data_IF_611787794935
#
_entry.id   IF_611787794935
#
_cell.length_a   1.000
_cell.length_b   1.000
_cell.length_c   1.000
_cell.angle_alpha   90.00
_cell.angle_beta   90.00
_cell.angle_gamma   90.00
#
_symmetry.space_group_name_H-M   'P 1'
#
loop_
_entity.id
_entity.type
_entity.pdbx_description
1 polymer ?
#
# COMPACT_ATOMS: atom_id res chain seq x y z
N UNK A 1 -8.27 -29.80 6.02
CA UNK A 1 -8.32 -28.05 6.01
C UNK A 1 -7.11 -28.25 6.79
N UNK A 2 -5.90 -27.63 6.34
CA UNK A 2 -5.20 -27.29 6.97
C UNK A 2 -4.89 -25.54 7.00
N UNK A 3 -4.63 -25.20 8.59
CA UNK A 3 -4.73 -23.57 8.83
C UNK A 3 -3.06 -23.56 9.17
N UNK A 4 -2.57 -22.60 9.08
CA UNK A 4 -1.71 -22.13 9.63
C UNK A 4 -1.58 -21.36 10.97
N UNK A 5 -0.94 -21.65 12.16
CA UNK A 5 -1.70 -20.51 13.41
C UNK A 5 -0.08 -20.09 13.57
N UNK A 6 0.48 -19.73 12.54
CA UNK A 6 1.85 -18.44 12.90
C UNK A 6 1.06 -17.80 12.41
N UNK A 7 0.76 -16.44 13.41
CA UNK A 7 -0.06 -14.87 13.31
C UNK A 7 1.11 -14.35 12.92
N UNK A 8 2.08 -14.60 12.99
CA UNK A 8 3.00 -13.63 12.60
C UNK A 8 4.27 -13.72 10.91
N UNK A 9 3.57 -12.40 10.30
CA UNK A 9 4.04 -12.46 8.94
C UNK A 9 5.74 -13.05 8.93
N UNK A 10 5.49 -13.89 8.08
CA UNK A 10 6.70 -14.93 7.41
C UNK A 10 6.98 -14.74 6.03
N UNK A 11 8.38 -14.19 5.69
CA UNK A 11 9.04 -14.20 4.47
C UNK A 11 7.56 -12.92 3.68
N UNK A 12 6.30 -13.03 4.03
CA UNK A 12 5.26 -12.14 3.14
C UNK A 12 3.90 -12.34 3.77
N UNK A 13 3.30 -11.13 3.96
CA UNK A 13 2.11 -10.82 3.76
C UNK A 13 1.33 -10.51 2.98
N UNK A 14 0.65 -11.77 2.62
CA UNK A 14 -0.48 -11.73 0.99
C UNK A 14 -1.94 -11.98 1.65
N UNK A 15 -3.05 -11.17 0.50
CA UNK A 15 -4.34 -11.53 0.58
C UNK A 15 -4.77 -12.42 0.23
N UNK A 16 -6.12 -13.03 1.02
CA UNK A 16 -6.71 -14.35 0.82
C UNK A 16 -7.00 -14.34 -0.62
N UNK A 17 -7.27 -15.56 -1.33
CA UNK A 17 -7.45 -15.50 -2.55
C UNK A 17 -8.81 -14.78 -3.07
N UNK A 18 -10.12 -15.22 -2.30
CA UNK A 18 -11.72 -14.64 -2.27
C UNK A 18 -11.16 -13.20 -2.25
N UNK A 19 -10.77 -12.10 -0.96
CA UNK A 19 -10.55 -10.97 -2.06
C UNK A 19 -9.89 -10.56 -2.75
N UNK A 20 -8.71 -10.89 -3.71
CA UNK A 20 -8.41 -10.88 -4.84
C UNK A 20 -9.33 -10.72 -5.75
N UNK A 21 -10.08 -11.52 -5.84
CA UNK A 21 -11.09 -12.14 -7.03
C UNK A 21 -12.13 -11.40 -7.09
N UNK A 22 -12.41 -10.62 -5.94
CA UNK A 22 -13.57 -9.75 -4.89
C UNK A 22 -12.84 -8.24 -5.58
N UNK A 23 -11.63 -8.02 -5.46
CA UNK A 23 -10.77 -6.29 -6.09
C UNK A 23 -10.70 -6.36 -7.57
N UNK A 24 -10.76 -7.93 -8.22
CA UNK A 24 -10.63 -8.40 -9.85
C UNK A 24 -11.75 -7.63 -10.31
N UNK A 25 -12.78 -7.81 -10.03
CA UNK A 25 -14.34 -7.53 -10.03
C UNK A 25 -14.53 -6.00 -9.88
N UNK A 26 -14.57 -5.27 -9.16
CA UNK A 26 -14.52 -4.04 -8.86
C UNK A 26 -13.51 -3.45 -9.86
N UNK A 27 -12.20 -3.35 -9.71
CA UNK A 27 -10.93 -3.29 -10.69
C UNK A 27 -12.03 -3.08 -12.66
N UNK A 28 -12.51 -4.10 -13.04
CA UNK A 28 -13.29 -4.07 -13.83
C UNK A 28 -14.52 -3.60 -14.15
N UNK A 29 -14.93 -2.78 -13.32
CA UNK A 29 -16.49 -2.20 -13.07
C UNK A 29 -16.11 -0.51 -13.26
N UNK A 30 -14.38 -0.29 -12.36
CA UNK A 30 -14.26 1.05 -12.45
C UNK A 30 -13.26 1.43 -13.36
N UNK A 31 -12.37 0.53 -14.12
CA UNK A 31 -11.29 0.84 -15.17
C UNK A 31 -11.73 0.39 -16.38
N UNK A 32 -11.36 0.60 -17.30
CA UNK A 32 -11.39 0.36 -18.94
C UNK A 32 -10.22 -0.58 -18.87
N UNK A 33 -10.23 -1.46 -20.29
CA UNK A 33 -8.95 -2.42 -20.64
C UNK A 33 -7.93 -1.62 -21.04
N UNK A 34 -7.05 -2.23 -20.27
CA UNK A 34 -5.66 -1.58 -20.93
C UNK A 34 -4.82 -0.63 -18.97
N UNK A 35 -5.82 0.08 -18.62
CA UNK A 35 -6.03 0.58 -17.45
C UNK A 35 -4.64 0.96 -16.41
N UNK A 36 -4.19 1.65 -16.44
CA UNK A 36 -2.54 1.44 -15.49
C UNK A 36 -3.14 1.11 -13.88
N UNK A 37 -2.51 0.45 -13.46
CA UNK A 37 -2.78 0.27 -11.69
C UNK A 37 -1.13 0.03 -11.06
N UNK A 38 -0.67 1.21 -10.40
CA UNK A 38 -0.03 0.96 -9.69
C UNK A 38 -0.68 -0.30 -8.32
N UNK A 39 0.25 -1.35 -8.13
CA UNK A 39 0.10 -2.06 -6.44
C UNK A 39 1.03 -2.41 -6.17
N UNK A 40 0.87 -3.57 -5.30
CA UNK A 40 1.90 -3.81 -4.37
C UNK A 40 2.30 -5.11 -5.33
N UNK A 41 3.24 -5.76 -5.75
CA UNK A 41 3.84 -6.82 -6.90
C UNK A 41 3.39 -8.00 -6.38
N UNK A 42 3.21 -8.17 -5.22
CA UNK A 42 1.80 -9.60 -5.10
C UNK A 42 0.86 -9.45 -5.46
N UNK A 43 0.11 -8.04 -5.26
CA UNK A 43 -1.37 -7.98 -5.64
C UNK A 43 -1.15 -7.48 -7.41
N UNK A 44 -0.67 -7.12 -7.88
CA UNK A 44 -0.26 -6.75 -9.21
C UNK A 44 -0.15 -8.30 -9.83
N UNK A 45 0.69 -8.97 -9.22
CA UNK A 45 0.98 -10.34 -9.58
C UNK A 45 -0.30 -11.39 -10.19
N UNK A 46 -0.99 -11.02 -8.98
CA UNK A 46 -2.51 -12.13 -8.85
C UNK A 46 -3.39 -11.49 -9.82
N UNK A 47 -3.54 -10.03 -9.70
CA UNK A 47 -4.53 -9.27 -10.32
C UNK A 47 -4.30 -9.08 -12.03
N UNK A 48 -3.13 -9.36 -12.33
CA UNK A 48 -2.79 -9.34 -13.96
C UNK A 48 -3.06 -10.56 -14.90
N UNK A 49 -3.08 -11.69 -13.70
CA UNK A 49 -3.58 -12.87 -14.45
C UNK A 49 -5.07 -12.86 -13.72
N UNK A 50 -6.22 -12.49 -13.25
CA UNK A 50 -7.53 -11.97 -13.35
C UNK A 50 -8.30 -10.98 -14.06
N UNK A 51 -7.66 -10.25 -14.65
CA UNK A 51 -8.17 -8.90 -15.16
C UNK A 51 -7.14 -8.16 -16.56
N UNK A 52 -7.71 -8.03 -17.58
CA UNK A 52 -6.93 -7.40 -18.63
C UNK A 52 -6.81 -5.92 -18.40
N UNK A 53 -5.85 -6.10 -17.62
CA UNK A 53 -5.40 -4.61 -17.17
C UNK A 53 -4.07 -4.52 -17.18
N UNK A 54 -3.03 -3.13 -17.30
CA UNK A 54 -1.65 -3.35 -17.52
C UNK A 54 -1.18 -3.25 -15.50
N UNK A 55 -0.09 -3.93 -15.13
CA UNK A 55 0.63 -4.08 -13.90
C UNK A 55 1.73 -4.36 -13.84
N UNK A 56 2.38 -2.78 -13.87
CA UNK A 56 4.00 -2.70 -14.07
C UNK A 56 4.74 -3.63 -13.01
N UNK A 57 3.99 -4.29 -12.31
CA UNK A 57 4.52 -4.87 -10.78
C UNK A 57 4.34 -6.22 -10.55
N UNK A 58 3.78 -7.11 -11.92
CA UNK A 58 3.51 -7.96 -11.75
C UNK A 58 4.51 -8.74 -11.73
N UNK A 59 5.67 -9.11 -11.77
CA UNK A 59 6.61 -10.45 -11.32
C UNK A 59 7.16 -10.25 -10.36
N UNK A 60 7.64 -11.38 -9.48
CA UNK A 60 8.07 -11.63 -8.44
C UNK A 60 9.38 -10.62 -8.28
N UNK A 61 9.31 -9.72 -6.99
CA UNK A 61 10.44 -8.92 -6.75
C UNK A 61 11.37 -9.28 -5.27
N UNK A 62 11.13 -10.43 -4.92
CA UNK A 62 11.43 -10.87 -3.57
C UNK A 62 11.87 -10.18 -2.43
N UNK A 63 10.59 -9.08 -1.96
CA UNK A 63 10.86 -7.76 -1.07
C UNK A 63 9.05 -7.53 -0.61
N UNK A 64 9.35 -6.78 0.08
CA UNK A 64 10.27 -6.98 1.73
C UNK A 64 10.61 -8.32 1.77
N UNK A 65 11.65 -8.34 2.66
CA UNK A 65 12.19 -9.56 3.25
C UNK A 65 11.78 -10.24 4.44
N UNK A 66 10.58 -10.14 4.93
CA UNK A 66 10.26 -9.97 6.43
C UNK A 66 10.62 -11.21 6.92
N UNK A 67 11.79 -11.03 7.98
CA UNK A 67 12.29 -11.85 8.63
C UNK A 67 12.72 -11.69 10.53
N UNK A 68 12.69 -13.02 11.16
CA UNK A 68 12.44 -12.61 12.37
C UNK A 68 14.15 -12.34 12.79
N UNK A 69 14.18 -11.25 13.79
CA UNK A 69 14.70 -10.65 14.49
C UNK A 69 16.38 -11.49 14.31
N UNK A 70 16.13 -12.57 14.68
CA UNK A 70 17.51 -13.37 14.84
C UNK A 70 17.69 -13.90 13.67
N UNK A 71 17.05 -13.51 12.45
CA UNK A 71 17.90 -14.03 11.36
C UNK A 71 17.92 -12.89 10.54
N UNK A 72 17.91 -11.91 11.27
CA UNK A 72 18.95 -10.69 10.49
C UNK A 72 20.24 -10.57 9.88
N UNK A 73 21.06 -11.51 10.52
CA UNK A 73 22.40 -11.55 9.95
C UNK A 73 22.26 -12.89 8.71
N UNK A 74 21.52 -13.22 8.48
CA UNK A 74 21.28 -13.90 7.82
C UNK A 74 20.47 -13.51 6.26
N UNK A 75 20.46 -12.08 6.40
CA UNK A 75 19.48 -11.45 5.35
C UNK A 75 19.74 -11.44 3.95
N UNK A 76 21.12 -11.36 3.51
CA UNK A 76 22.42 -11.33 2.47
C UNK A 76 22.20 -12.79 1.79
N UNK A 77 22.20 -13.96 2.71
CA UNK A 77 22.11 -15.23 2.23
C UNK A 77 20.83 -15.55 1.77
N UNK A 78 19.39 -15.09 2.93
CA UNK A 78 18.44 -15.45 2.38
C UNK A 78 17.72 -14.99 0.97
N UNK A 79 18.38 -13.52 0.98
CA UNK A 79 17.54 -12.92 -0.11
C UNK A 79 18.43 -13.41 -1.24
N UNK A 80 19.33 -13.84 -1.09
CA UNK A 80 19.90 -14.61 -2.24
C UNK A 80 19.48 -15.69 -3.13
N UNK A 81 18.96 -16.48 -1.45
CA UNK A 81 18.00 -17.91 -1.94
C UNK A 81 17.12 -17.04 -3.05
N UNK A 82 16.04 -16.46 -1.79
CA UNK A 82 14.68 -15.70 -2.94
C UNK A 82 14.94 -15.87 -4.33
N UNK A 83 15.69 -14.84 -4.23
CA UNK A 83 15.87 -14.58 -5.75
C UNK A 83 16.48 -15.47 -6.63
N UNK A 84 17.03 -16.22 -6.52
CA UNK A 84 17.95 -17.32 -7.23
C UNK A 84 16.44 -18.53 -7.31
N UNK A 85 15.55 -18.57 -6.09
CA UNK A 85 14.39 -19.68 -6.32
C UNK A 85 13.31 -19.18 -7.50
N UNK A 86 13.20 -17.88 -7.36
CA UNK A 86 12.20 -17.34 -8.05
C UNK A 86 12.34 -17.18 -9.45
N UNK A 87 13.71 -16.79 -9.51
CA UNK A 87 14.84 -16.38 -10.76
C UNK A 87 14.28 -15.13 -11.25
N UNK A 88 14.56 -14.19 -10.23
CA UNK A 88 14.21 -12.78 -10.29
C UNK A 88 15.20 -12.55 -11.21
N UNK A 89 14.77 -12.39 -12.37
CA UNK A 89 15.85 -11.48 -13.34
C UNK A 89 15.58 -9.72 -12.71
N UNK A 90 16.60 -9.03 -11.90
CA UNK A 90 16.59 -7.95 -11.64
C UNK A 90 16.84 -7.46 -13.06
N UNK A 91 15.73 -6.94 -13.38
CA UNK A 91 15.47 -6.03 -14.54
C UNK A 91 15.82 -4.69 -13.66
N UNK A 92 16.99 -3.88 -14.11
CA UNK A 92 17.31 -2.71 -13.38
C UNK A 92 16.26 -1.78 -13.50
N UNK A 93 15.42 -1.75 -14.65
CA UNK A 93 13.83 -0.96 -14.76
C UNK A 93 13.03 -1.50 -13.88
N UNK A 94 12.67 -2.47 -13.71
CA UNK A 94 11.38 -3.06 -12.84
C UNK A 94 11.37 -2.61 -11.87
N UNK A 95 12.87 -3.22 -10.87
CA UNK A 95 12.58 -2.89 -10.09
C UNK A 95 12.96 -1.51 -9.28
N UNK A 96 13.63 -0.84 -9.84
CA UNK A 96 13.88 0.89 -10.00
C UNK A 96 12.57 1.53 -9.96
N UNK A 97 11.85 1.37 -11.01
CA UNK A 97 10.86 1.71 -10.84
C UNK A 97 9.61 1.09 -9.58
N UNK A 98 9.97 -0.01 -9.14
CA UNK A 98 8.71 0.04 -7.91
C UNK A 98 9.42 0.51 -6.59
N UNK A 99 11.27 0.84 -6.48
CA UNK A 99 11.88 1.58 -5.64
C UNK A 99 11.25 2.91 -5.61
N UNK A 100 11.54 3.64 -6.99
CA UNK A 100 10.65 4.69 -7.12
C UNK A 100 8.68 4.82 -7.05
N UNK A 101 8.16 3.53 -6.68
CA UNK A 101 6.72 4.14 -6.37
C UNK A 101 6.89 3.66 -4.75
N UNK A 102 7.52 2.84 -4.56
CA UNK A 102 7.67 2.87 -2.92
C UNK A 102 8.26 4.07 -2.59
N UNK A 103 9.17 5.20 -2.82
CA UNK A 103 9.70 6.29 -2.44
C UNK A 103 9.14 7.26 -2.36
N UNK A 104 7.67 7.47 -3.68
CA UNK A 104 6.59 7.91 -3.32
C UNK A 104 5.34 7.59 -2.28
N UNK A 105 5.16 6.62 -2.18
CA UNK A 105 4.06 6.20 -0.75
C UNK A 105 4.89 6.50 0.73
N UNK A 106 6.16 7.01 0.40
CA UNK A 106 6.57 7.46 1.66
C UNK A 106 6.96 9.18 1.33
N UNK A 107 7.19 9.48 0.98
CA UNK A 107 7.10 10.83 0.40
C UNK A 107 5.69 11.66 0.92
N UNK A 108 5.88 13.07 1.25
CA UNK A 108 4.49 13.50 1.85
C UNK A 108 3.51 13.28 0.56
N UNK A 109 2.22 13.83 1.35
CA UNK A 109 0.90 13.80 0.11
C UNK A 109 1.00 14.37 -1.10
N UNK A 110 1.68 16.07 -1.45
CA UNK A 110 2.09 16.44 -1.96
C UNK A 110 3.03 15.83 -3.38
N UNK A 111 4.22 15.68 -2.86
CA UNK A 111 5.34 15.21 -3.57
C UNK A 111 5.11 13.59 -3.65
N UNK A 112 4.32 12.98 -3.12
CA UNK A 112 4.22 11.35 -2.88
C UNK A 112 3.30 11.62 -4.30
N UNK A 113 2.14 12.03 -4.17
CA UNK A 113 1.29 12.32 -5.34
C UNK A 113 2.00 12.98 -6.63
N UNK A 114 3.02 14.12 -6.59
CA UNK A 114 3.21 13.93 -8.15
C UNK A 114 4.62 13.00 -8.31
N UNK A 115 4.96 12.45 -7.67
CA UNK A 115 5.81 10.95 -7.81
C UNK A 115 4.74 10.20 -8.20
N UNK A 116 4.13 9.64 -8.01
CA UNK A 116 2.74 8.77 -8.58
C UNK A 116 2.56 9.49 -10.17
N UNK A 117 2.38 10.15 -10.28
CA UNK A 117 1.76 11.33 -11.31
C UNK A 117 3.68 10.80 -12.55
N UNK A 118 4.51 11.07 -12.06
CA UNK A 118 5.24 10.73 -12.60
C UNK A 118 5.91 9.49 -13.27
N UNK A 119 4.94 8.26 -12.62
CA UNK A 119 5.51 6.77 -12.95
C UNK A 119 4.42 6.16 -13.98
N UNK A 120 2.71 7.08 -14.08
CA UNK A 120 1.95 6.94 -14.82
C UNK A 120 1.70 8.11 -16.10
N UNK A 121 2.71 8.96 -16.19
CA UNK A 121 2.52 9.90 -17.25
C UNK A 121 1.40 10.33 -17.73
N UNK A 122 1.10 10.75 -18.92
CA UNK A 122 -0.17 11.63 -18.75
C UNK A 122 -1.32 10.30 -19.14
N UNK A 123 -1.35 9.49 -18.61
CA UNK A 123 -2.46 8.49 -18.66
C UNK A 123 -4.05 8.85 -17.54
N UNK A 124 -4.90 9.02 -18.37
CA UNK A 124 -6.24 8.92 -17.64
C UNK A 124 -6.79 8.36 -16.83
N UNK A 125 -6.33 7.02 -17.23
CA UNK A 125 -6.96 5.73 -16.54
C UNK A 125 -5.93 5.20 -16.03
N UNK A 126 -5.37 5.79 -14.67
CA UNK A 126 -4.42 5.38 -13.80
C UNK A 126 -5.18 5.13 -12.50
N UNK A 127 -4.70 3.84 -11.71
CA UNK A 127 -5.26 3.31 -10.50
C UNK A 127 -4.18 3.69 -9.32
N UNK A 128 -3.62 3.56 -8.44
CA UNK A 128 -3.57 3.07 -6.64
C UNK A 128 -4.22 1.88 -6.00
N UNK A 129 -3.54 1.01 -5.93
CA UNK A 129 -4.04 0.12 -5.13
C UNK A 129 -3.51 -0.16 -3.92
N UNK A 130 -4.16 0.06 -2.63
CA UNK A 130 -3.49 0.02 -1.36
C UNK A 130 -4.35 -0.99 -0.25
N UNK A 131 -3.23 -1.43 0.64
CA UNK A 131 -4.05 -1.89 1.67
C UNK A 131 -2.97 -1.89 2.86
N UNK A 132 -3.49 -2.13 4.54
CA UNK A 132 -2.98 -1.94 5.70
C UNK A 132 -1.66 -2.87 5.65
N UNK A 133 -1.88 -4.09 4.90
CA UNK A 133 -0.67 -5.23 4.81
C UNK A 133 0.76 -4.34 3.69
N UNK A 134 0.23 -3.22 2.41
CA UNK A 134 1.53 -2.73 2.12
C UNK A 134 2.47 -1.98 3.05
N UNK A 135 1.48 -0.87 4.16
CA UNK A 135 2.26 -0.23 5.17
C UNK A 135 2.76 -0.68 5.94
N UNK A 136 2.64 -2.01 5.93
CA UNK A 136 3.56 -3.18 6.72
C UNK A 136 4.83 -3.69 5.83
N UNK A 137 4.43 -4.04 5.10
CA UNK A 137 5.60 -4.09 3.73
C UNK A 137 6.53 -3.12 3.36
N UNK A 138 5.88 -1.98 3.44
CA UNK A 138 6.92 -0.86 3.43
C UNK A 138 7.97 -0.39 5.08
N UNK A 139 7.17 -0.40 5.71
CA UNK A 139 7.86 -0.08 7.05
C UNK A 139 8.91 -1.05 6.89
N UNK A 140 8.75 -2.63 6.72
CA UNK A 140 9.78 -3.32 6.78
C UNK A 140 10.50 -3.23 5.99
N UNK A 141 10.92 -2.53 4.80
CA UNK A 141 11.67 -1.97 3.79
C UNK A 141 12.28 -0.93 3.97
N UNK A 142 11.75 -0.22 4.73
CA UNK A 142 12.74 0.97 5.44
C UNK A 142 12.21 1.50 6.50
N UNK A 143 12.62 1.12 7.76
CA UNK A 143 12.07 1.26 9.03
C UNK A 143 12.32 2.61 9.50
N UNK A 144 13.74 3.05 9.18
CA UNK A 144 14.18 4.55 9.36
C UNK A 144 13.07 5.86 9.39
N UNK A 145 12.56 5.19 8.04
CA UNK A 145 11.16 6.34 7.12
C UNK A 145 9.95 5.95 7.71
N UNK A 146 9.64 4.89 7.92
CA UNK A 146 8.03 4.54 8.28
C UNK A 146 8.15 3.42 9.60
N UNK A 147 7.84 4.40 10.48
CA UNK A 147 8.22 3.12 11.84
C UNK A 147 6.56 3.09 12.02
N UNK A 148 6.31 1.74 11.52
CA UNK A 148 5.01 1.01 11.73
C UNK A 148 5.25 -0.52 12.77
N UNK A 149 4.17 -0.45 13.41
CA UNK A 149 4.06 -2.47 13.64
C UNK A 149 2.54 -2.94 14.07
N UNK A 150 2.97 -3.73 14.63
CA UNK A 150 1.18 -4.81 14.25
C UNK A 150 0.96 -4.96 15.90
N UNK A 151 0.04 -5.33 16.21
CA UNK A 151 -0.25 -6.22 17.53
C UNK A 151 -1.86 -6.93 17.43
N UNK A 152 -1.75 -7.96 17.58
CA UNK A 152 -3.01 -8.80 17.51
C UNK A 152 -4.25 -8.87 18.73
N UNK A 153 -5.41 -8.90 18.34
CA UNK A 153 -6.41 -8.95 19.40
C UNK A 153 -7.24 -9.97 19.39
N UNK A 154 -7.51 -10.53 20.39
CA UNK A 154 -8.98 -11.62 19.81
C UNK A 154 -10.19 -10.94 20.03
N UNK A 155 -10.79 -11.04 18.68
CA UNK A 155 -11.94 -11.03 18.38
C UNK A 155 -13.10 -11.70 19.46
N UNK A 156 -13.75 -10.85 20.31
CA UNK A 156 -14.83 -10.89 21.07
C UNK A 156 -16.19 -10.51 21.09
N UNK A 157 -17.08 -11.42 20.59
CA UNK A 157 -18.22 -10.83 20.73
C UNK A 157 -18.85 -9.51 21.28
N UNK A 158 -18.11 -9.70 22.18
CA UNK A 158 -17.95 -7.81 23.10
C UNK A 158 -17.05 -7.08 21.97
N UNK A 159 -17.84 -6.37 20.52
CA UNK A 159 -16.95 -5.37 20.40
C UNK A 159 -16.39 -4.22 21.05
N UNK A 160 -17.24 -3.68 22.06
CA UNK A 160 -17.49 -2.60 22.56
C UNK A 160 -16.15 -2.81 23.60
N UNK A 161 -16.12 -4.06 24.43
CA UNK A 161 -14.73 -4.36 24.95
C UNK A 161 -13.34 -4.49 24.34
N UNK A 162 -13.17 -4.61 23.10
CA UNK A 162 -12.03 -4.73 22.62
C UNK A 162 -11.40 -3.52 22.20
N UNK A 163 -12.29 -2.71 21.88
CA UNK A 163 -12.06 -1.44 21.51
C UNK A 163 -11.56 -0.29 22.36
N UNK A 164 -12.12 -0.65 24.28
CA UNK A 164 -11.55 -0.32 25.10
C UNK A 164 -9.94 -0.74 25.39
N UNK A 165 -9.83 -2.11 25.21
CA UNK A 165 -8.48 -2.56 25.35
C UNK A 165 -7.61 -2.29 24.46
N UNK A 166 -8.00 -2.41 22.98
CA UNK A 166 -6.58 -1.94 22.18
C UNK A 166 -6.95 -0.13 22.51
N UNK A 167 -7.74 1.05 22.91
CA UNK A 167 -7.18 2.13 23.34
C UNK A 167 -6.27 2.27 24.46
N UNK A 168 -6.22 1.36 25.74
CA UNK A 168 -6.03 1.38 26.44
C UNK A 168 -4.00 1.17 26.37
N UNK A 169 -4.10 0.14 25.71
CA UNK A 169 -2.39 -0.33 25.24
C UNK A 169 -2.08 0.48 24.95
N UNK A 170 -3.04 1.48 23.52
CA UNK A 170 -2.29 2.82 22.24
C UNK A 170 -1.51 3.46 23.62
N UNK A 171 -2.39 3.85 24.46
CA UNK A 171 -2.35 4.98 25.60
C UNK A 171 -1.01 4.48 26.40
N UNK A 172 -0.98 3.34 26.76
CA UNK A 172 0.28 3.00 27.55
C UNK A 172 1.28 3.39 26.87
N UNK A 173 1.34 2.82 25.62
CA UNK A 173 2.50 2.97 24.82
C UNK A 173 2.76 3.91 24.04
N UNK A 174 2.15 5.03 24.39
CA UNK A 174 2.07 6.40 22.98
C UNK A 174 1.67 6.54 22.34
N UNK A 175 0.86 5.47 21.61
CA UNK A 175 0.64 5.37 19.97
C UNK A 175 -0.55 6.23 19.59
N UNK A 176 -0.29 7.04 18.85
CA UNK A 176 -1.32 8.21 18.34
C UNK A 176 -2.15 7.75 17.14
N UNK A 177 -1.62 7.11 16.54
CA UNK A 177 -1.65 6.66 15.09
C UNK A 177 -1.98 5.38 14.93
N UNK A 178 -3.22 4.65 14.49
CA UNK A 178 -3.29 3.19 14.81
C UNK A 178 -4.95 3.36 13.43
N UNK A 179 -4.88 1.95 12.88
CA UNK A 179 -5.39 1.51 11.72
C UNK A 179 -6.42 -0.45 12.62
N UNK A 180 -7.40 -0.53 12.05
CA UNK A 180 -8.08 -1.89 12.83
C UNK A 180 -8.01 -2.49 11.36
N UNK A 181 -7.61 -4.07 11.16
CA UNK A 181 -7.80 -5.20 10.38
C UNK A 181 -8.40 -6.34 11.14
N UNK A 182 -9.33 -6.82 10.64
CA UNK A 182 -10.17 -7.98 10.99
C UNK A 182 -9.09 -9.36 10.22
N UNK A 183 -8.23 -10.09 10.67
CA UNK A 183 -7.61 -10.62 9.91
C UNK A 183 -8.01 -12.39 9.51
N UNK A 184 -8.93 -12.55 10.61
CA UNK A 184 -10.03 -13.81 10.39
C UNK A 184 -11.25 -13.58 11.02
N UNK A 185 -12.02 -14.82 11.45
CA UNK A 185 -12.88 -14.61 12.46
C UNK A 185 -13.10 -14.61 13.95
N UNK A 186 -11.24 -14.50 14.48
CA UNK A 186 -11.12 -14.70 15.89
C UNK A 186 -10.53 -13.55 15.99
N UNK A 187 -9.70 -12.87 14.84
CA UNK A 187 -8.63 -12.19 14.98
C UNK A 187 -8.28 -10.83 14.55
N UNK A 188 -8.46 -9.71 15.64
CA UNK A 188 -7.59 -8.02 14.93
C UNK A 188 -6.63 -7.91 14.73
N UNK A 189 -6.40 -7.24 13.68
CA UNK A 189 -4.73 -6.84 14.03
C UNK A 189 -5.14 -5.45 13.84
N UNK A 190 -4.20 -4.41 14.84
CA UNK A 190 -3.57 -3.03 14.72
C UNK A 190 -2.71 -3.04 14.12
N UNK A 191 -2.91 -2.13 13.74
CA UNK A 191 -1.21 -1.45 12.94
C UNK A 191 -1.56 0.13 13.60
N UNK A 192 0.02 0.11 14.02
CA UNK A 192 -0.04 1.65 14.54
C UNK A 192 1.53 2.01 13.74
N UNK A 193 1.68 3.87 13.90
CA UNK A 193 2.43 4.43 13.62
C UNK A 193 2.84 4.60 14.63
N UNK A 194 4.53 4.60 14.98
CA UNK A 194 5.19 4.93 16.17
C UNK A 194 5.69 6.41 16.56
N UNK A 195 5.41 7.38 14.98
CA UNK A 195 6.13 8.33 15.21
C UNK A 195 4.91 9.65 14.30
N UNK A 196 5.15 10.71 14.40
CA UNK A 196 4.10 11.93 13.76
C UNK A 196 5.13 11.96 11.95
N UNK A 197 6.51 11.50 11.96
CA UNK A 197 7.52 11.59 10.47
C UNK A 197 6.29 10.66 9.56
N UNK A 198 5.93 9.04 10.16
CA UNK A 198 5.35 8.03 9.22
C UNK A 198 4.10 8.50 9.25
N UNK A 199 2.95 9.16 10.34
CA UNK A 199 2.08 9.69 9.73
C UNK A 199 1.69 10.29 8.67
N UNK A 200 2.65 11.36 8.37
CA UNK A 200 2.78 12.38 7.49
C UNK A 200 3.66 11.88 5.87
N UNK A 201 3.16 10.36 5.40
CA UNK A 201 3.72 9.80 4.80
C UNK A 201 2.36 10.07 4.09
N UNK A 202 2.65 10.20 2.59
CA UNK A 202 1.29 9.40 1.64
C UNK A 202 0.57 8.02 2.60
N UNK A 203 1.10 7.17 2.09
CA UNK A 203 1.00 6.06 2.67
C UNK A 203 -0.19 5.84 3.75
N UNK A 204 0.35 7.13 4.59
CA UNK A 204 -0.85 6.90 6.14
C UNK A 204 -1.95 8.17 5.73
N UNK A 205 -1.68 8.79 5.23
CA UNK A 205 -2.95 10.01 4.42
C UNK A 205 -4.07 8.92 3.44
N UNK A 206 -3.65 8.04 2.78
CA UNK A 206 -4.20 6.64 2.14
C UNK A 206 -4.82 5.82 2.53
N UNK A 207 -4.72 5.66 3.82
CA UNK A 207 -4.89 4.33 4.88
C UNK A 207 -5.70 4.84 5.57
N UNK A 208 -6.34 4.11 6.65
CA UNK A 208 -7.41 4.61 7.78
C UNK A 208 -7.01 4.58 8.79
N UNK A 209 -6.17 5.16 8.74
CA UNK A 209 -5.08 5.86 10.27
C UNK A 209 -6.22 6.20 10.78
N UNK A 210 -6.15 6.52 12.65
CA UNK A 210 -6.89 7.16 13.14
C UNK A 210 -6.54 8.93 13.02
N UNK A 211 -5.51 9.18 12.35
CA UNK A 211 -4.99 10.69 11.96
C UNK A 211 -4.81 10.80 10.44
N UNK A 212 -5.59 10.23 10.08
CA UNK A 212 -5.92 10.50 8.45
C UNK A 212 -7.66 10.37 8.13
N UNK A 213 -7.69 10.96 6.49
CA UNK A 213 -8.77 10.98 6.08
C UNK A 213 -9.08 10.09 4.57
N UNK A 214 -8.56 9.29 4.40
CA UNK A 214 -8.63 8.94 3.65
C UNK A 214 -9.56 8.72 2.14
N UNK A 215 -11.03 9.01 2.70
CA UNK A 215 -11.79 9.40 1.60
C UNK A 215 -11.68 10.91 1.19
N UNK A 216 -10.94 11.72 1.92
CA UNK A 216 -10.57 12.95 1.97
C UNK A 216 -9.47 13.40 0.93
N UNK A 217 -8.75 12.55 0.98
CA UNK A 217 -7.05 12.74 0.47
C UNK A 217 -6.83 13.95 -0.31
N UNK A 218 -7.92 14.45 -0.70
CA UNK A 218 -7.16 15.95 -1.57
C UNK A 218 -6.60 16.00 -2.85
N UNK A 219 -5.40 14.63 -2.61
CA UNK A 219 -4.07 14.73 -3.83
C UNK A 219 -5.17 13.40 -4.85
N UNK A 220 -6.03 12.54 -4.41
CA UNK A 220 -5.92 10.91 -5.02
C UNK A 220 -7.56 10.75 -4.60
N UNK A 221 -8.55 10.60 -6.02
CA UNK A 221 -9.66 10.36 -5.57
C UNK A 221 -10.41 9.17 -5.22
N UNK A 222 -10.83 8.51 -4.25
CA UNK A 222 -11.32 7.47 -3.76
C UNK A 222 -12.50 7.01 -4.99
N UNK A 223 -12.11 6.05 -5.58
CA UNK A 223 -13.29 5.13 -6.42
C UNK A 223 -13.99 4.21 -5.81
N UNK A 224 -13.14 3.35 -4.79
CA UNK A 224 -13.42 1.90 -4.96
C UNK A 224 -13.00 1.38 -3.43
N UNK A 225 -13.77 1.04 -2.04
CA UNK A 225 -13.24 0.79 -0.95
C UNK A 225 -13.91 -0.07 -0.50
N UNK A 226 -13.59 -1.59 -0.48
CA UNK A 226 -14.01 -2.81 0.23
C UNK A 226 -13.15 -3.72 0.58
N UNK A 227 -13.57 -4.29 2.21
CA UNK A 227 -12.76 -4.69 2.78
C UNK A 227 -11.42 -4.21 3.44
N UNK A 228 -10.47 -4.33 2.94
CA UNK A 228 -9.20 -3.90 3.30
C UNK A 228 -8.58 -2.93 2.01
N UNK A 229 -9.22 -3.22 0.52
CA UNK A 229 -8.52 -2.27 -0.36
C UNK A 229 -8.79 -1.14 -0.38
N UNK A 230 -8.09 -0.13 -0.63
CA UNK A 230 -8.95 0.77 -1.29
C UNK A 230 -7.85 1.49 -2.30
N UNK A 231 -9.26 1.94 -3.25
CA UNK A 231 -8.45 2.05 -4.70
C UNK A 231 -8.87 3.73 -4.73
N UNK A 232 -7.56 4.15 -5.25
CA UNK A 232 -7.89 5.53 -5.66
C UNK A 232 -7.67 5.85 -7.31
N UNK A 233 -7.96 6.47 -7.90
CA UNK A 233 -7.82 7.27 -9.43
C UNK A 233 -6.46 8.32 -9.08
N UNK A 234 -5.64 8.23 -10.29
CA UNK A 234 -4.18 9.03 -10.30
C UNK A 234 -5.01 9.89 -11.31
N UNK A 235 -4.69 11.61 -11.25
CA UNK A 235 -4.99 12.51 -11.82
C UNK A 235 -3.75 12.61 -12.71
N UNK A 236 -3.86 12.47 -14.10
CA UNK A 236 -2.98 12.62 -15.34
C UNK A 236 -1.84 13.68 -14.66
N UNK A 237 -0.48 13.34 -15.34
CA UNK A 237 0.36 14.42 -15.34
C UNK A 237 0.05 15.74 -16.37
N UNK A 238 -0.31 16.39 -16.36
CA UNK A 238 -0.63 18.03 -16.51
C UNK A 238 0.92 18.10 -17.86
N UNK A 239 0.76 17.93 -19.01
CA UNK A 239 1.43 18.34 -19.96
C UNK A 239 2.00 19.90 -19.64
N UNK A 240 3.11 20.21 -19.01
CA UNK A 240 3.59 22.08 -19.45
C UNK A 240 3.22 22.69 -20.70
N UNK A 241 2.87 22.19 -21.65
CA UNK A 241 1.83 23.12 -22.73
C UNK A 241 0.61 23.38 -21.89
N UNK A 242 -0.33 23.16 -21.57
CA UNK A 242 -1.70 23.61 -21.41
C UNK A 242 -1.41 24.27 -20.18
N UNK A 243 0.08 25.15 -18.94
CA UNK A 243 -0.21 25.95 -18.09
C UNK A 243 0.38 27.45 -18.78
N UNK A 244 0.34 27.37 -19.99
CA UNK A 244 0.33 28.78 -20.80
C UNK A 244 -0.51 29.47 -21.59
N UNK A 245 -1.62 28.40 -21.24
CA UNK A 245 -3.32 29.03 -22.11
C UNK A 245 -3.77 30.10 -21.12
N UNK A 246 -3.59 29.80 -20.01
CA UNK A 246 -4.31 30.58 -19.06
C UNK A 246 -3.91 32.01 -18.51
N UNK A 247 -2.84 32.30 -18.94
CA UNK A 247 -1.94 33.55 -18.74
C UNK A 247 -2.55 34.55 -19.97
N UNK A 248 -3.05 34.83 -20.70
CA UNK A 248 -3.29 35.71 -21.02
C UNK A 248 -3.63 37.24 -20.73
N UNK A 249 -2.52 38.24 -20.32
CA UNK A 249 -3.36 39.21 -19.63
C UNK A 249 -4.67 40.05 -20.67
N UNK A 250 -5.73 40.69 -20.00
CA UNK A 250 -6.36 41.55 -20.57
C UNK A 250 -5.72 42.74 -20.96
N UNK A 251 -5.15 42.60 -21.93
CA UNK A 251 -4.82 44.13 -22.65
C UNK A 251 -5.91 44.87 -23.11
N UNK A 252 -6.51 45.69 -22.23
CA UNK A 252 -7.72 46.86 -22.35
C UNK A 252 -7.29 47.59 -23.17
N UNK A 253 -7.87 48.01 -24.29
CA UNK A 253 -7.68 49.03 -25.39
C UNK A 253 -9.37 50.03 -25.55
#
# INVERSE_FOLDING_TARGET
DWHSDLNEPFINVSADFQETTTLAEAIRKHSVTDSLLLAWWDVSSRLDVLTDRNYPFSEHLSQPLILPAEWNPLRPVIRALETSFWGVNESQTKARAFEKFTQALLADESTGAALLRQITGAREDAFLILDLRDAYKLGSMYPERFAIGFRDFPKSNDIHGIAGRIKEWLNEEGYESYAIQPINKKTVRVYFLADQKSQNTLLAKLLPFTTSDPIQAGVLDLVYQKKHYWVYKLEPKLSTENSKISAQPLVNG
#
